data_IF_364668732117
#
_entry.id   IF_364668732117
#
_cell.length_a   1.000
_cell.length_b   1.000
_cell.length_c   1.000
_cell.angle_alpha   90.00
_cell.angle_beta   90.00
_cell.angle_gamma   90.00
#
_symmetry.space_group_name_H-M   'P 1'
#
loop_
_entity.id
_entity.type
_entity.pdbx_description
1 polymer ?
#
# COMPACT_ATOMS: atom_id res chain seq x y z
N UNK A 1 -13.57 13.55 11.28
CA UNK A 1 -13.89 13.08 12.11
C UNK A 1 -12.64 13.17 12.99
N UNK A 2 -12.88 13.07 14.39
CA UNK A 2 -11.67 13.80 15.45
C UNK A 2 -11.43 11.88 15.44
N UNK A 3 -10.24 11.84 16.16
CA UNK A 3 -9.20 10.77 16.41
C UNK A 3 -9.96 10.08 17.90
N UNK A 4 -10.63 9.02 17.84
CA UNK A 4 -10.95 8.35 19.32
C UNK A 4 -10.22 8.75 20.31
N UNK A 5 -10.70 8.82 21.60
CA UNK A 5 -9.79 8.49 22.32
C UNK A 5 -8.52 7.37 22.29
N UNK A 6 -7.46 7.59 22.74
CA UNK A 6 -6.31 6.43 22.78
C UNK A 6 -6.61 5.66 23.28
N UNK A 7 -7.21 5.21 24.60
CA UNK A 7 -7.72 4.30 25.32
C UNK A 7 -8.51 3.62 24.86
N UNK A 8 -10.22 3.93 24.05
CA UNK A 8 -10.43 3.10 23.55
C UNK A 8 -10.10 2.21 22.06
N UNK A 9 -9.15 2.76 21.65
CA UNK A 9 -8.74 2.17 20.16
C UNK A 9 -7.85 1.00 20.91
N UNK A 10 -8.60 -0.35 20.28
CA UNK A 10 -8.27 -1.61 19.98
C UNK A 10 -7.40 -2.35 18.61
N UNK A 11 -7.51 -1.45 17.97
CA UNK A 11 -6.80 -1.91 16.81
C UNK A 11 -6.40 -0.40 15.41
N UNK A 12 -5.20 -0.95 14.91
CA UNK A 12 -4.44 -0.35 14.05
C UNK A 12 -4.43 -1.18 12.81
N UNK A 13 -4.71 -0.65 11.79
CA UNK A 13 -4.41 -1.21 10.43
C UNK A 13 -3.66 -0.72 9.45
N UNK A 14 -2.76 -1.01 8.81
CA UNK A 14 -1.61 -0.29 8.03
C UNK A 14 -2.19 -0.43 6.24
N UNK A 15 -2.02 -0.08 5.49
CA UNK A 15 -1.77 -0.29 4.01
C UNK A 15 -0.26 -0.91 3.96
N UNK A 16 0.19 -1.14 3.06
CA UNK A 16 1.77 -2.15 3.15
C UNK A 16 2.30 -1.54 2.52
N UNK A 17 1.90 -1.27 0.91
CA UNK A 17 3.20 -0.51 0.20
C UNK A 17 2.81 1.00 0.16
N UNK A 18 4.14 1.30 -0.06
CA UNK A 18 4.06 2.72 0.26
C UNK A 18 4.20 3.49 1.46
N UNK A 19 3.57 2.43 2.58
CA UNK A 19 3.17 2.98 3.59
C UNK A 19 4.29 2.13 4.36
N UNK A 20 4.59 0.39 4.39
CA UNK A 20 5.69 0.01 5.37
C UNK A 20 6.75 -0.30 4.46
N UNK A 21 6.49 -0.70 3.30
CA UNK A 21 7.42 -1.20 2.42
C UNK A 21 7.17 -0.29 1.22
N UNK A 22 8.57 0.14 0.68
CA UNK A 22 9.17 0.82 -0.47
C UNK A 22 9.03 0.30 -1.68
N UNK A 23 8.20 0.37 -2.01
CA UNK A 23 7.58 -0.69 -3.23
C UNK A 23 7.89 0.20 -4.92
N UNK A 24 7.81 1.62 -4.78
CA UNK A 24 8.49 2.51 -5.79
C UNK A 24 9.84 2.54 -6.43
N UNK A 25 10.76 2.32 -4.82
CA UNK A 25 11.83 2.17 -5.32
C UNK A 25 12.33 0.31 -5.51
N UNK A 26 11.25 -0.69 -5.04
CA UNK A 26 11.65 -1.98 -5.66
C UNK A 26 11.23 -2.04 -7.13
N UNK A 27 10.31 -1.38 -7.47
CA UNK A 27 9.85 -1.89 -8.69
C UNK A 27 11.08 -0.83 -10.13
N UNK A 28 11.01 0.36 -9.25
CA UNK A 28 12.42 0.71 -9.96
C UNK A 28 13.32 -0.03 -9.79
N UNK A 29 13.92 -0.54 -9.02
CA UNK A 29 15.43 -1.23 -8.95
C UNK A 29 15.12 -2.36 -10.12
N UNK A 30 13.70 -3.02 -9.75
CA UNK A 30 13.79 -3.93 -10.94
C UNK A 30 13.62 -3.98 -12.20
N UNK A 31 12.69 -2.80 -12.23
CA UNK A 31 13.18 -2.32 -13.87
C UNK A 31 13.98 -1.94 -14.75
N UNK A 32 15.13 -0.78 -13.67
CA UNK A 32 16.44 -0.92 -13.94
C UNK A 32 17.24 -2.11 -14.56
N UNK A 33 17.34 -2.82 -13.66
CA UNK A 33 18.02 -4.22 -13.56
C UNK A 33 17.70 -5.14 -15.03
N UNK A 34 16.40 -4.96 -15.32
CA UNK A 34 15.56 -5.37 -16.86
C UNK A 34 16.07 -4.78 -17.88
N UNK A 35 16.13 -3.54 -17.52
CA UNK A 35 16.66 -2.97 -19.08
C UNK A 35 18.23 -2.69 -19.10
N UNK A 36 18.76 -3.09 -18.27
CA UNK A 36 20.29 -3.15 -18.33
C UNK A 36 20.61 -4.55 -18.98
N UNK A 37 19.99 -5.63 -18.92
CA UNK A 37 19.94 -6.82 -19.68
C UNK A 37 19.97 -6.38 -21.00
N UNK A 38 19.24 -5.53 -21.74
CA UNK A 38 18.58 -5.32 -22.89
C UNK A 38 19.39 -3.68 -23.31
N UNK A 39 20.86 -3.48 -22.73
CA UNK A 39 21.25 -2.50 -22.62
C UNK A 39 20.50 -1.39 -22.70
N UNK A 40 19.00 -1.09 -22.35
CA UNK A 40 18.42 -0.03 -22.40
C UNK A 40 18.87 0.95 -21.13
N UNK A 41 18.38 2.30 -21.32
CA UNK A 41 18.20 3.23 -20.42
C UNK A 41 17.21 3.38 -20.01
N UNK A 42 16.40 3.43 -19.42
CA UNK A 42 15.16 4.15 -19.16
C UNK A 42 15.32 5.46 -18.29
N UNK A 43 14.40 6.69 -18.70
CA UNK A 43 14.36 7.70 -17.80
C UNK A 43 13.30 7.08 -16.62
N UNK A 44 13.79 7.53 -15.48
CA UNK A 44 13.11 6.35 -14.42
C UNK A 44 11.67 6.63 -14.00
N UNK A 45 12.07 8.20 -13.58
CA UNK A 45 10.38 9.18 -13.18
C UNK A 45 9.28 9.23 -14.05
N UNK A 46 9.28 9.95 -15.72
CA UNK A 46 8.00 9.33 -16.57
C UNK A 46 7.80 8.10 -16.52
N UNK A 47 8.46 6.98 -17.00
CA UNK A 47 8.64 5.41 -16.91
C UNK A 47 7.97 5.50 -15.70
N UNK A 48 8.28 5.27 -14.54
CA UNK A 48 7.15 5.10 -13.27
C UNK A 48 6.41 5.83 -13.47
N UNK A 49 6.09 6.63 -13.25
CA UNK A 49 4.72 7.57 -13.59
C UNK A 49 3.50 7.01 -14.55
N UNK A 50 3.79 6.28 -15.78
CA UNK A 50 3.70 6.18 -16.36
C UNK A 50 2.82 4.67 -16.10
N UNK A 51 3.80 3.36 -15.77
CA UNK A 51 4.16 2.22 -14.97
C UNK A 51 2.91 2.65 -13.82
N UNK A 52 2.64 3.62 -13.12
CA UNK A 52 1.28 3.28 -12.09
C UNK A 52 0.15 3.64 -12.30
N UNK A 53 0.05 4.91 -13.78
CA UNK A 53 -1.34 5.00 -15.01
C UNK A 53 -1.61 3.42 -15.33
N UNK A 54 -1.31 2.33 -15.67
CA UNK A 54 -1.18 1.46 -16.91
C UNK A 54 -1.71 1.12 -15.60
N UNK A 55 -0.88 0.50 -14.04
CA UNK A 55 -1.95 -0.63 -13.40
C UNK A 55 -2.83 -0.30 -12.84
N UNK A 56 -3.02 0.99 -12.15
CA UNK A 56 -3.77 1.72 -11.71
C UNK A 56 -5.23 1.58 -12.91
N UNK A 57 -5.28 1.82 -14.13
CA UNK A 57 -6.21 1.31 -15.09
C UNK A 57 -6.67 0.31 -15.15
N UNK A 58 -5.63 -1.06 -15.14
CA UNK A 58 -5.73 -2.60 -15.23
C UNK A 58 -6.62 -3.05 -13.74
N UNK A 59 -5.97 -2.40 -12.35
CA UNK A 59 -6.83 -2.39 -11.18
C UNK A 59 -8.46 -2.21 -11.59
N UNK A 60 -8.55 -1.05 -11.96
CA UNK A 60 -10.18 -0.26 -12.27
C UNK A 60 -11.28 -1.17 -13.18
N UNK A 61 -10.40 -2.34 -13.57
CA UNK A 61 -10.91 -3.06 -14.63
C UNK A 61 -11.39 -4.65 -13.76
N UNK A 62 -11.78 -5.84 -14.58
CA UNK A 62 -12.22 -7.20 -13.65
C UNK A 62 -11.31 -7.57 -12.94
N UNK A 63 -10.91 -7.71 -11.72
CA UNK A 63 -10.34 -8.65 -10.91
C UNK A 63 -9.57 -9.41 -11.79
N UNK A 64 -8.16 -9.16 -11.07
CA UNK A 64 -6.94 -10.30 -11.32
C UNK A 64 -6.30 -10.33 -10.48
N UNK A 65 -4.90 -11.12 -10.06
CA UNK A 65 -4.31 -11.17 -9.38
C UNK A 65 -3.33 -10.09 -9.47
N UNK A 66 -3.10 -9.53 -8.12
CA UNK A 66 -1.80 -8.39 -8.67
C UNK A 66 -0.69 -8.97 -9.05
N UNK A 67 -0.15 -10.07 -9.02
CA UNK A 67 1.19 -10.41 -9.97
C UNK A 67 1.05 -10.54 -11.05
N UNK A 68 -0.60 -10.85 -12.13
CA UNK A 68 -1.14 -10.39 -13.15
C UNK A 68 -0.96 -8.84 -13.55
N UNK A 69 -1.24 -8.36 -12.88
CA UNK A 69 -1.45 -6.64 -12.80
C UNK A 69 -0.01 -6.07 -13.15
N UNK A 70 0.79 -6.60 -12.30
CA UNK A 70 2.41 -6.29 -12.19
C UNK A 70 2.94 -6.69 -13.76
N UNK A 71 2.73 -7.95 -14.00
CA UNK A 71 3.09 -8.34 -15.75
C UNK A 71 2.76 -7.89 -16.51
N UNK A 72 1.31 -7.50 -16.76
CA UNK A 72 0.48 -6.83 -17.91
C UNK A 72 1.21 -5.33 -17.57
N UNK A 73 1.13 -4.33 -16.44
CA UNK A 73 1.43 -3.04 -16.51
C UNK A 73 3.16 -3.42 -16.84
N UNK A 74 4.11 -4.26 -16.42
CA UNK A 74 5.32 -4.01 -16.84
C UNK A 74 5.53 -4.15 -18.69
N UNK A 75 4.67 -5.44 -19.97
CA UNK A 75 4.86 -5.09 -20.94
C UNK A 75 4.35 -3.94 -21.57
N UNK A 76 3.47 -3.41 -21.24
CA UNK A 76 2.60 -1.87 -21.46
C UNK A 76 2.99 -0.58 -21.39
N UNK A 77 3.90 -0.81 -20.05
CA UNK A 77 5.00 0.48 -20.16
C UNK A 77 6.35 0.31 -20.81
N UNK A 78 6.62 -1.08 -20.94
CA UNK A 78 7.80 -0.99 -22.00
C UNK A 78 7.58 -1.02 -23.83
N UNK A 79 6.47 -1.53 -23.97
CA UNK A 79 5.94 -1.02 -25.35
C UNK A 79 5.55 0.56 -25.52
N UNK A 80 5.19 1.57 -24.83
CA UNK A 80 5.00 2.56 -24.71
C UNK A 80 6.81 3.50 -25.05
N UNK A 81 7.36 3.08 -25.22
CA UNK A 81 8.88 3.41 -24.92
C UNK A 81 9.76 2.61 -25.85
N UNK A 82 9.21 1.58 -26.58
CA UNK A 82 9.54 1.13 -27.68
C UNK A 82 10.44 -0.33 -27.20
N UNK A 83 10.67 -0.75 -25.77
CA UNK A 83 11.24 -1.61 -25.42
C UNK A 83 10.00 -3.06 -25.82
N UNK A 84 10.98 -3.40 -26.50
CA UNK A 84 10.13 -5.21 -26.68
C UNK A 84 10.28 -6.03 -25.61
N UNK A 85 9.61 -5.65 -24.50
CA UNK A 85 9.74 -6.77 -23.02
C UNK A 85 8.56 -7.96 -23.19
N UNK A 86 9.25 -9.21 -23.67
CA UNK A 86 8.36 -10.57 -23.83
C UNK A 86 7.83 -10.79 -22.32
N UNK A 87 6.79 -11.55 -22.93
CA UNK A 87 5.30 -11.22 -21.71
C UNK A 87 5.87 -12.22 -20.68
N UNK A 88 6.66 -13.63 -21.40
CA UNK A 88 6.87 -14.56 -20.40
C UNK A 88 8.36 -13.83 -19.09
N UNK A 89 8.88 -12.72 -19.69
CA UNK A 89 10.20 -12.58 -19.31
C UNK A 89 9.50 -10.90 -17.88
N UNK A 90 8.51 -10.66 -18.25
CA UNK A 90 7.66 -9.63 -17.26
C UNK A 90 7.35 -11.01 -16.06
N UNK A 91 7.38 -11.48 -15.47
CA UNK A 91 7.82 -12.25 -14.32
C UNK A 91 9.22 -11.91 -13.44
N UNK A 92 9.96 -11.35 -14.17
CA UNK A 92 10.96 -10.50 -13.35
C UNK A 92 10.51 -9.57 -12.50
N UNK A 93 8.94 -8.41 -12.28
CA UNK A 93 8.53 -7.89 -11.91
C UNK A 93 8.00 -8.32 -9.91
N UNK A 94 6.92 -9.20 -10.34
CA UNK A 94 6.62 -10.07 -9.21
C UNK A 94 7.51 -10.74 -8.46
N UNK A 95 8.91 -11.39 -9.08
CA UNK A 95 9.75 -12.25 -8.65
C UNK A 95 10.71 -11.10 -7.62
N UNK A 96 10.69 -9.50 -7.84
CA UNK A 96 11.32 -8.37 -7.61
C UNK A 96 10.97 -8.51 -5.78
N UNK A 97 9.33 -8.75 -5.89
CA UNK A 97 9.12 -8.40 -4.36
C UNK A 97 9.76 -8.80 -3.03
N UNK A 98 10.59 -9.88 -3.48
CA UNK A 98 10.98 -10.04 -2.71
C UNK A 98 12.95 -9.63 -2.19
N UNK A 99 12.65 -8.48 -2.94
CA UNK A 99 14.07 -7.90 -2.54
C UNK A 99 13.17 -6.10 -2.33
N UNK A 100 11.97 -6.22 -2.16
CA UNK A 100 11.50 -4.94 -1.70
C UNK A 100 11.79 -4.32 0.12
N UNK A 101 12.61 -3.58 0.18
CA UNK A 101 12.56 -3.46 1.33
C UNK A 101 11.10 -2.05 2.03
N UNK A 102 11.45 -2.64 3.62
CA UNK A 102 10.97 -1.92 4.41
C UNK A 102 11.26 -0.66 4.39
N UNK A 103 10.36 0.61 4.69
CA UNK A 103 10.84 2.13 5.02
C UNK A 103 11.67 2.12 6.30
N UNK A 104 12.79 2.86 6.39
CA UNK A 104 13.79 2.81 7.16
C UNK A 104 13.18 2.45 8.80
N UNK A 105 11.85 3.47 9.44
CA UNK A 105 10.89 3.27 9.97
C UNK A 105 10.15 2.41 10.75
N UNK A 106 9.74 1.68 9.51
CA UNK A 106 8.41 0.74 9.45
C UNK A 106 8.56 -0.46 10.85
N UNK A 107 9.68 -1.11 10.57
CA UNK A 107 9.60 -2.24 12.25
C UNK A 107 9.66 -1.19 13.27
N UNK A 108 10.08 -0.69 13.55
CA UNK A 108 10.58 0.09 14.63
C UNK A 108 9.19 0.78 15.28
N UNK A 109 8.19 1.17 13.98
CA UNK A 109 6.94 2.06 14.35
C UNK A 109 5.56 0.78 14.37
N UNK A 110 5.76 -0.60 13.90
CA UNK A 110 4.80 -1.26 13.92
C UNK A 110 4.79 -1.83 15.42
N UNK A 111 6.26 -2.15 15.73
CA UNK A 111 6.99 -2.79 16.95
C UNK A 111 6.13 -2.36 18.27
N UNK A 112 6.46 -0.50 18.17
CA UNK A 112 5.34 0.20 19.21
C UNK A 112 4.23 0.21 19.32
N UNK A 113 3.61 0.48 17.96
CA UNK A 113 2.10 0.32 17.97
C UNK A 113 1.60 -1.13 18.73
N UNK A 114 2.77 -2.84 18.10
CA UNK A 114 2.11 -3.36 18.56
C UNK A 114 1.92 -3.70 20.32
N UNK A 115 2.93 -3.15 20.84
CA UNK A 115 2.36 -3.11 22.45
C UNK A 115 1.70 -2.58 22.59
N UNK A 116 0.79 -1.85 21.97
CA UNK A 116 -0.44 -1.05 22.72
C UNK A 116 -2.01 -1.78 22.30
N UNK A 117 -1.96 -2.05 20.67
CA UNK A 117 -2.81 -2.37 19.56
C UNK A 117 -2.72 -3.52 18.83
N UNK A 118 -3.61 -4.11 18.76
CA UNK A 118 -3.55 -5.22 17.35
C UNK A 118 -3.28 -4.88 16.09
N UNK A 119 -2.89 -5.25 15.22
CA UNK A 119 -2.35 -4.94 14.02
C UNK A 119 -2.23 -5.98 13.21
N UNK A 120 -3.04 -4.93 11.93
CA UNK A 120 -3.60 -5.53 10.79
C UNK A 120 -2.86 -5.01 9.54
N UNK A 121 -2.67 -5.27 8.22
CA UNK A 121 -2.64 -5.28 7.06
C UNK A 121 -3.83 -5.48 6.08
N UNK A 122 -4.08 -4.16 5.28
CA UNK A 122 -5.28 -4.05 4.65
C UNK A 122 -4.46 -3.52 3.42
N UNK A 123 -4.46 -4.62 2.29
CA UNK A 123 -3.74 -4.12 1.05
C UNK A 123 -4.55 -4.54 -0.06
N UNK A 124 -3.87 -3.83 -1.33
CA UNK A 124 -4.09 -3.98 -2.75
C UNK A 124 -3.04 -5.52 -3.39
N UNK A 125 -3.14 -6.27 -3.03
CA UNK A 125 -2.08 -7.13 -3.67
C UNK A 125 -2.36 -8.98 -3.08
N UNK A 126 -1.68 -9.70 -3.55
CA UNK A 126 -2.37 -11.48 -3.20
C UNK A 126 -1.61 -11.66 -1.97
N UNK A 127 -2.37 -13.33 -1.38
CA UNK A 127 -1.69 -13.64 -0.11
C UNK A 127 -0.02 -13.86 -0.25
N UNK A 128 0.23 -14.59 -1.60
CA UNK A 128 1.35 -15.14 -1.90
C UNK A 128 2.44 -13.87 -1.60
N UNK A 129 2.34 -12.81 -2.45
CA UNK A 129 3.52 -11.56 -2.32
C UNK A 129 3.55 -11.21 -1.40
N UNK A 130 2.21 -10.72 -0.36
CA UNK A 130 2.31 -10.26 1.01
C UNK A 130 3.01 -11.03 1.78
N UNK A 131 3.05 -12.41 1.66
CA UNK A 131 3.69 -13.44 2.48
C UNK A 131 4.78 -13.28 1.88
N UNK A 132 5.63 -13.23 0.96
CA UNK A 132 6.73 -12.61 0.49
C UNK A 132 7.21 -11.61 1.36
N UNK A 133 6.77 -10.53 1.11
CA UNK A 133 6.79 -8.69 1.88
C UNK A 133 6.90 -8.98 3.20
N UNK A 134 5.80 -9.54 3.91
CA UNK A 134 6.37 -10.23 5.37
C UNK A 134 7.37 -10.43 5.90
N UNK A 135 7.88 -11.30 5.30
CA UNK A 135 9.57 -11.66 5.83
C UNK A 135 10.58 -10.85 6.34
N UNK A 136 10.13 -9.34 5.66
CA UNK A 136 10.76 -8.32 6.22
C UNK A 136 10.21 -7.60 7.15
N UNK A 137 9.33 -7.83 7.40
CA UNK A 137 8.75 -7.31 9.01
C UNK A 137 8.83 -8.14 10.26
N UNK A 138 9.58 -7.68 10.85
CA UNK A 138 8.97 -8.61 12.43
C UNK A 138 7.89 -8.29 13.48
N UNK A 139 7.39 -7.53 12.89
CA UNK A 139 5.81 -7.30 14.18
C UNK A 139 4.99 -8.75 13.60
N UNK A 140 4.42 -9.58 14.35
CA UNK A 140 3.73 -10.46 13.92
C UNK A 140 2.27 -9.45 13.87
N UNK A 141 0.99 -10.43 12.48
CA UNK A 141 -0.15 -9.56 12.32
C UNK A 141 -1.22 -10.45 12.86
N UNK A 142 -2.12 -9.58 13.88
CA UNK A 142 -3.36 -9.78 14.11
C UNK A 142 -4.39 -10.08 12.77
N UNK A 143 -4.15 -9.37 11.84
CA UNK A 143 -5.07 -9.29 10.67
C UNK A 143 -4.48 -9.09 9.42
N UNK A 144 -4.84 -10.14 8.61
CA UNK A 144 -4.54 -9.58 6.45
C UNK A 144 -5.63 -9.78 6.23
N UNK A 145 -6.06 -8.44 5.54
CA UNK A 145 -7.30 -8.63 4.05
C UNK A 145 -6.39 -7.78 2.94
N UNK A 146 -6.56 -8.41 2.02
CA UNK A 146 -6.24 -8.75 0.87
C UNK A 146 -6.92 -8.56 -0.64
N UNK A 147 -6.32 -8.15 -1.46
CA UNK A 147 -7.08 -7.87 -2.85
C UNK A 147 -7.83 -9.28 -3.16
N UNK A 148 -6.61 -10.29 -2.85
CA UNK A 148 -7.13 -11.99 -3.42
C UNK A 148 -8.12 -12.60 -2.42
N UNK A 149 -8.35 -11.93 -1.11
CA UNK A 149 -9.61 -12.50 -0.46
C UNK A 149 -10.59 -11.58 -0.57
N UNK A 150 -10.57 -10.95 -1.08
CA UNK A 150 -12.17 -9.93 -1.14
C UNK A 150 -12.57 -9.85 -2.75
N UNK A 151 -11.26 -10.06 -3.69
CA UNK A 151 -11.55 -10.42 -5.02
C UNK A 151 -11.82 -8.97 -5.45
N UNK A 152 -11.35 -7.62 -5.28
CA UNK A 152 -11.39 -6.87 -5.19
C UNK A 152 -10.03 -5.62 -5.07
N UNK A 153 -9.59 -4.42 -5.69
CA UNK A 153 -9.00 -3.11 -5.46
C UNK A 153 -9.48 -2.31 -4.90
N UNK A 154 -8.55 -1.60 -3.40
CA UNK A 154 -9.09 -0.28 -3.02
C UNK A 154 -8.93 0.31 -4.01
N UNK A 155 -9.99 1.18 -4.69
CA UNK A 155 -10.91 2.37 -3.38
C UNK A 155 -12.14 1.37 -3.39
N UNK A 156 -12.20 0.28 -3.81
CA UNK A 156 -13.62 -0.48 -3.68
C UNK A 156 -13.62 -0.59 -1.89
N UNK A 157 -14.93 -0.99 -1.22
CA UNK A 157 -14.74 -0.97 -0.03
C UNK A 157 -14.75 -2.29 0.31
N UNK A 158 -14.76 -3.36 -0.23
CA UNK A 158 -14.59 -4.62 0.18
C UNK A 158 -13.79 -4.89 1.19
N UNK A 159 -12.41 -4.32 1.26
CA UNK A 159 -11.36 -4.15 1.98
C UNK A 159 -11.59 -4.01 3.63
N UNK A 160 -12.16 -2.46 3.60
CA UNK A 160 -12.64 -1.77 4.97
C UNK A 160 -14.03 -2.78 5.37
N UNK A 161 -14.69 -3.34 4.92
CA UNK A 161 -15.75 -3.86 5.09
C UNK A 161 -15.56 -5.45 5.08
N UNK A 162 -14.43 -5.46 5.15
CA UNK A 162 -13.91 -7.20 5.46
C UNK A 162 -13.36 -7.37 6.59
N UNK A 163 -12.34 -6.13 6.89
CA UNK A 163 -11.81 -5.28 8.39
C UNK A 163 -12.71 -5.18 9.51
N UNK A 164 -13.31 -4.76 9.01
CA UNK A 164 -14.83 -4.41 9.89
C UNK A 164 -15.63 -5.43 10.12
N UNK A 165 -15.54 -6.67 9.77
CA UNK A 165 -16.17 -7.48 10.14
C UNK A 165 -15.16 -8.82 10.60
N UNK A 166 -13.95 -8.81 10.36
CA UNK A 166 -13.16 -9.63 11.44
C UNK A 166 -12.76 -8.91 12.78
N UNK A 167 -12.64 -8.05 12.96
CA UNK A 167 -12.19 -6.66 14.01
C UNK A 167 -13.36 -6.69 15.01
N UNK A 168 -14.98 -6.73 14.31
CA UNK A 168 -15.95 -6.65 14.73
C UNK A 168 -16.44 -5.15 14.94
N UNK A 169 -18.09 -5.03 14.38
CA UNK A 169 -18.62 -4.02 14.45
C UNK A 169 -18.34 -2.60 15.25
N UNK A 170 -18.26 -3.12 16.27
CA UNK A 170 -18.12 -2.30 17.54
C UNK A 170 -16.72 -1.69 18.43
N UNK A 171 -16.18 -2.39 17.81
CA UNK A 171 -14.33 -2.07 18.06
C UNK A 171 -13.74 -0.99 17.39
N UNK A 172 -13.20 0.37 18.18
CA UNK A 172 -12.76 1.41 17.82
C UNK A 172 -11.40 0.76 16.88
N UNK A 173 -11.22 1.14 15.67
CA UNK A 173 -10.02 0.99 15.21
C UNK A 173 -9.50 2.53 14.47
N UNK A 174 -8.58 2.69 13.79
CA UNK A 174 -7.65 3.78 13.14
C UNK A 174 -7.03 3.14 11.99
N UNK A 175 -6.81 3.32 11.20
CA UNK A 175 -5.76 2.83 9.77
C UNK A 175 -4.88 4.29 9.43
N UNK A 176 -4.08 3.33 8.89
CA UNK A 176 -2.55 4.18 8.53
C UNK A 176 -2.14 4.56 7.25
N UNK A 177 -2.46 5.17 6.33
CA UNK A 177 -1.88 5.19 4.69
C UNK A 177 -1.52 6.15 4.48
N UNK A 178 -0.48 5.67 3.31
CA UNK A 178 -0.02 6.60 2.42
C UNK A 178 -0.90 6.97 0.80
N UNK A 179 -2.10 5.89 0.68
CA UNK A 179 -2.41 6.07 -0.88
C UNK A 179 -3.95 7.06 -0.21
N UNK A 180 -3.38 7.93 -0.87
CA UNK A 180 -4.50 9.30 -1.06
C UNK A 180 -6.33 8.12 -1.40
N UNK A 181 -5.98 8.03 -2.74
CA UNK A 181 -7.46 7.41 -3.32
C UNK A 181 -7.83 6.22 -2.69
N UNK A 182 -6.73 5.37 -2.88
CA UNK A 182 -7.11 3.75 -2.40
C UNK A 182 -7.11 3.70 -0.82
N UNK A 183 -6.80 4.42 0.02
CA UNK A 183 -6.62 4.33 1.44
C UNK A 183 -7.75 5.47 1.77
N UNK A 184 -7.13 6.85 1.94
CA UNK A 184 -7.61 7.86 2.41
C UNK A 184 -8.42 8.08 2.37
N UNK A 185 -9.39 8.81 0.77
CA UNK A 185 -10.51 8.73 0.31
C UNK A 185 -11.88 7.72 1.26
N UNK A 186 -11.43 6.59 0.80
CA UNK A 186 -12.51 5.49 1.19
C UNK A 186 -12.73 5.65 2.71
N UNK A 187 -11.65 5.63 3.23
CA UNK A 187 -11.59 6.09 4.79
C UNK A 187 -12.97 6.72 5.04
N UNK A 188 -12.24 8.20 4.99
CA UNK A 188 -13.29 9.28 4.71
C UNK A 188 -14.79 9.16 4.42
N UNK A 189 -14.91 8.40 3.63
CA UNK A 189 -16.32 8.10 2.80
C UNK A 189 -16.68 7.12 4.16
N UNK A 190 -16.13 5.78 4.40
CA UNK A 190 -16.44 5.23 5.26
C UNK A 190 -16.62 5.28 6.80
N UNK A 191 -16.15 6.43 6.71
CA UNK A 191 -16.44 7.21 8.45
C UNK A 191 -15.71 6.44 9.52
N UNK A 192 -14.44 5.64 8.67
CA UNK A 192 -13.03 4.85 9.11
C UNK A 192 -11.84 6.44 9.90
N UNK A 193 -11.97 6.12 11.46
CA UNK A 193 -10.78 7.14 11.81
C UNK A 193 -9.09 6.86 10.72
N UNK A 194 -8.83 7.71 10.26
CA UNK A 194 -7.64 7.64 8.98
C UNK A 194 -6.45 8.28 9.19
N UNK A 195 -5.37 7.86 9.60
CA UNK A 195 -3.84 9.00 9.72
C UNK A 195 -3.23 9.02 8.45
N UNK A 196 -3.56 9.76 7.63
CA UNK A 196 -2.72 10.18 6.12
C UNK A 196 -1.23 10.33 6.29
N UNK A 197 -0.37 9.55 5.74
CA UNK A 197 1.07 10.10 5.53
C UNK A 197 1.43 10.49 4.64
N UNK A 198 1.29 12.07 4.32
CA UNK A 198 1.57 12.26 3.58
C UNK A 198 3.04 12.63 3.19
N UNK A 199 3.84 11.64 2.79
CA UNK A 199 5.67 11.81 2.55
C UNK A 199 5.78 12.57 1.22
N UNK A 200 5.38 12.73 0.88
CA UNK A 200 5.25 13.80 -0.65
C UNK A 200 4.61 15.48 -0.29
N UNK A 201 4.08 15.71 0.88
CA UNK A 201 3.95 16.95 1.01
C UNK A 201 3.19 17.68 0.06
N UNK A 202 2.39 16.85 -0.74
CA UNK A 202 0.93 17.29 -1.26
C UNK A 202 0.12 17.69 -0.87
N UNK A 203 -0.29 17.49 0.44
CA UNK A 203 -1.32 18.53 1.06
C UNK A 203 -2.86 18.15 1.14
N UNK A 204 -4.01 18.19 1.58
CA UNK A 204 -5.19 17.67 1.12
C UNK A 204 -5.36 18.32 0.14
N UNK A 205 -6.26 17.46 -1.28
CA UNK A 205 -7.03 18.23 -2.21
C UNK A 205 -8.27 19.09 -2.19
N UNK A 206 -8.05 20.59 -2.75
CA UNK A 206 -8.95 21.64 -3.00
C UNK A 206 -9.84 20.85 -3.47
N UNK A 207 -11.54 20.98 -2.92
CA UNK A 207 -12.59 20.88 -3.14
C UNK A 207 -12.61 19.37 -2.89
N UNK A 208 -12.11 18.14 -2.77
CA UNK A 208 -12.19 17.08 -1.80
C UNK A 208 -13.14 17.15 -0.67
N UNK A 209 -14.22 16.43 -0.58
CA UNK A 209 -15.43 16.70 0.91
C UNK A 209 -14.54 15.66 1.70
N UNK A 210 -14.69 16.48 2.85
CA UNK A 210 -13.92 15.49 4.25
C UNK A 210 -12.46 16.01 4.34
N UNK A 211 -12.45 15.21 5.27
CA UNK A 211 -10.30 15.23 5.77
C UNK A 211 -10.59 14.28 6.08
N UNK A 212 -8.81 13.62 5.96
CA UNK A 212 -8.63 12.66 6.77
C UNK A 212 -8.31 12.96 8.61
N UNK A 213 -8.40 11.95 9.55
CA UNK A 213 -8.64 12.16 11.12
C UNK A 213 -7.07 13.13 11.02
N UNK A 214 -6.18 12.92 10.83
CA UNK A 214 -5.10 13.20 11.14
C UNK A 214 -4.07 13.30 9.48
N UNK A 215 -2.83 14.41 9.43
CA UNK A 215 -2.08 14.39 8.72
C UNK A 215 -0.61 14.07 8.80
N UNK A 216 0.11 13.31 8.63
CA UNK A 216 1.38 13.23 9.37
C UNK A 216 2.39 12.97 8.49
N UNK A 217 3.70 13.50 8.24
CA UNK A 217 5.09 13.34 7.18
C UNK A 217 5.45 11.64 7.04
N UNK A 218 5.27 11.24 8.23
CA UNK A 218 6.11 9.54 8.46
C UNK A 218 5.12 8.97 9.31
N UNK A 219 5.74 7.30 9.29
CA UNK A 219 4.89 6.70 10.70
C UNK A 219 5.28 6.62 11.77
N UNK A 220 6.60 7.33 12.34
CA UNK A 220 6.99 7.69 13.61
C UNK A 220 6.01 8.69 13.84
N UNK A 221 5.52 9.76 13.35
CA UNK A 221 4.79 11.16 13.57
C UNK A 221 3.60 10.21 13.97
N UNK A 222 2.63 9.19 13.42
CA UNK A 222 1.67 8.31 13.31
C UNK A 222 1.81 7.46 14.91
N UNK A 223 2.89 6.65 15.58
CA UNK A 223 2.89 6.48 16.66
C UNK A 223 2.71 7.08 17.78
N UNK A 224 3.45 8.23 17.25
CA UNK A 224 3.86 9.38 18.10
C UNK A 224 2.36 9.79 18.78
N UNK A 225 0.96 10.03 17.73
CA UNK A 225 -0.44 10.44 17.83
C UNK A 225 -0.93 9.36 18.64
N UNK A 226 -0.56 8.13 18.35
CA UNK A 226 -1.31 6.79 18.86
C UNK A 226 -0.72 6.62 20.39
N UNK A 227 0.13 7.43 21.05
CA UNK A 227 0.58 7.38 21.99
C UNK A 227 1.56 6.43 22.65
N UNK A 228 2.00 5.47 21.01
CA UNK A 228 3.00 4.20 21.51
C UNK A 228 4.73 5.17 20.75
N UNK A 229 4.74 5.63 20.89
CA UNK A 229 6.21 6.56 21.47
C UNK A 229 7.01 5.92 22.18
#
# INVERSE_FOLDING_TARGET
>A
MALPKLKDINWVTTDCYGTLIDWEKGISDAFRKEADRDGLTIDEKPFLERFFQIQAQIMSGSYELYAEVLRRAAVMTAEEIGWTLEPSRAQFLPDSVSSWQPFREANAATDRLKERYDIGIVSNVDDKLLGISRRHLRTELDLVVTAQQVRSYKPDPAHFKECKRRIGTKTKWVHIATGLETDVIPCVKAKVPVIWIDRRKQGWPQGQRGKPTEIVKDLRSAVKLLGAA
#
